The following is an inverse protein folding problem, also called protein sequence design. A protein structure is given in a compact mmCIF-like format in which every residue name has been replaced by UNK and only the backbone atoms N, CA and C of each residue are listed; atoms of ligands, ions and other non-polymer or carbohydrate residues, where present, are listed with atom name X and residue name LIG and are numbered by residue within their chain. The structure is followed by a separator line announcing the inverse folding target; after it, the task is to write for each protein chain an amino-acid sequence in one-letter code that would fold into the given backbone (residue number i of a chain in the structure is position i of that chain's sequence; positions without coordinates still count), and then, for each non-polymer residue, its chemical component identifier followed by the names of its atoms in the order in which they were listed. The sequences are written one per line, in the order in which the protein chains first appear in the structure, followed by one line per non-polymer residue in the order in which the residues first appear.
data_IF_584373490334
#
_entry.id   IF_584373490334
#
_cell.length_a   1.000
_cell.length_b   1.000
_cell.length_c   1.000
_cell.angle_alpha   90.00
_cell.angle_beta   90.00
_cell.angle_gamma   90.00
#
_symmetry.space_group_name_H-M   'P 1'
#
loop_
_entity.id
_entity.type
_entity.pdbx_description
1 polymer ?
#
# COMPACT_ATOMS: atom_id res chain seq x y z
N UNK A 1 -35.82 -30.36 81.29
CA UNK A 1 -34.78 -30.05 80.67
C UNK A 1 -35.12 -30.07 79.71
N UNK A 2 -35.29 -29.25 78.95
CA UNK A 2 -34.79 -27.89 78.73
C UNK A 2 -33.57 -28.11 77.76
N UNK A 3 -33.20 -27.66 76.74
CA UNK A 3 -34.05 -26.68 75.84
C UNK A 3 -33.87 -26.79 74.09
N UNK A 4 -34.63 -26.83 73.76
CA UNK A 4 -34.95 -26.39 71.91
C UNK A 4 -33.92 -24.73 71.66
N UNK A 5 -33.49 -24.75 70.51
CA UNK A 5 -33.35 -23.86 69.23
C UNK A 5 -33.32 -24.20 68.11
N UNK A 6 -34.16 -24.62 67.52
CA UNK A 6 -33.95 -25.00 65.64
C UNK A 6 -35.03 -23.83 65.84
N UNK A 7 -35.04 -22.05 65.46
CA UNK A 7 -35.88 -21.46 64.87
C UNK A 7 -35.72 -21.30 63.02
N UNK A 8 -36.90 -20.83 62.62
CA UNK A 8 -37.92 -21.59 62.10
C UNK A 8 -38.65 -20.73 60.31
N UNK A 9 -37.88 -21.44 59.57
CA UNK A 9 -38.32 -20.23 58.46
C UNK A 9 -38.74 -21.45 57.61
N UNK A 10 -39.17 -22.78 57.31
CA UNK A 10 -39.61 -23.15 56.57
C UNK A 10 -41.05 -24.18 56.52
N UNK A 11 -42.32 -23.49 56.77
CA UNK A 11 -43.95 -24.46 56.59
C UNK A 11 -44.76 -23.46 56.41
N UNK A 12 -44.76 -23.17 55.13
CA UNK A 12 -46.05 -23.03 54.11
C UNK A 12 -46.20 -23.57 52.83
N UNK A 13 -47.44 -23.67 52.70
CA UNK A 13 -47.43 -24.72 51.14
C UNK A 13 -47.66 -24.11 49.94
N UNK A 14 -47.88 -24.69 48.94
CA UNK A 14 -48.13 -24.54 47.22
C UNK A 14 -49.41 -23.83 47.71
N UNK A 15 -49.38 -22.31 46.68
CA UNK A 15 -50.46 -21.57 46.28
C UNK A 15 -49.91 -21.41 44.30
N UNK A 16 -50.73 -21.75 43.27
CA UNK A 16 -50.17 -21.53 41.92
C UNK A 16 -49.91 -20.27 41.89
N UNK A 17 -49.30 -19.51 41.10
CA UNK A 17 -49.11 -18.50 40.49
C UNK A 17 -48.75 -18.46 39.05
N UNK A 18 -49.72 -18.74 38.08
CA UNK A 18 -49.52 -18.75 36.95
C UNK A 18 -48.96 -17.32 36.12
N UNK A 19 -47.62 -17.65 35.87
CA UNK A 19 -46.34 -16.83 35.17
C UNK A 19 -46.06 -16.90 33.89
N UNK A 20 -46.48 -16.73 32.31
CA UNK A 20 -46.16 -16.71 31.23
C UNK A 20 -44.94 -17.63 31.06
N UNK A 21 -44.87 -18.25 30.15
CA UNK A 21 -43.40 -18.41 29.31
C UNK A 21 -42.75 -19.59 29.59
N UNK A 22 -42.55 -20.59 28.75
CA UNK A 22 -41.51 -21.47 29.19
C UNK A 22 -40.04 -20.21 28.48
N UNK A 23 -39.01 -20.24 29.61
CA UNK A 23 -37.76 -19.95 29.38
C UNK A 23 -36.59 -21.24 29.26
N UNK A 24 -36.70 -21.60 28.13
CA UNK A 24 -35.64 -22.65 28.04
C UNK A 24 -34.31 -22.44 28.93
N UNK A 25 -33.94 -23.50 29.70
CA UNK A 25 -32.31 -23.16 29.77
C UNK A 25 -31.18 -22.77 28.54
N UNK A 26 -30.85 -21.60 28.65
CA UNK A 26 -29.95 -20.99 28.12
C UNK A 26 -28.24 -21.50 28.76
N UNK A 27 -28.40 -22.51 27.74
CA UNK A 27 -26.47 -22.76 27.26
C UNK A 27 -26.18 -22.82 25.82
N UNK A 28 -25.66 -22.22 25.43
CA UNK A 28 -24.67 -22.07 24.57
C UNK A 28 -24.86 -22.45 23.01
N UNK A 29 -25.70 -21.12 22.10
CA UNK A 29 -25.27 -21.43 20.66
C UNK A 29 -24.89 -22.47 20.04
N UNK A 30 -26.13 -22.77 18.62
CA UNK A 30 -25.76 -22.99 17.84
C UNK A 30 -24.61 -22.44 16.59
N UNK A 31 -23.19 -23.42 17.26
CA UNK A 31 -21.87 -23.53 16.43
C UNK A 31 -22.39 -24.02 15.03
N UNK A 32 -22.31 -23.31 13.45
CA UNK A 32 -22.31 -23.85 12.78
C UNK A 32 -21.24 -24.73 12.64
N UNK A 33 -21.47 -26.72 12.32
CA UNK A 33 -20.60 -27.74 12.05
C UNK A 33 -19.51 -27.10 11.30
N UNK A 34 -18.43 -27.62 11.74
CA UNK A 34 -16.98 -26.92 11.28
C UNK A 34 -16.79 -27.18 9.74
N UNK A 35 -17.11 -26.41 9.07
CA UNK A 35 -16.99 -26.47 7.68
C UNK A 35 -15.74 -27.23 7.58
N UNK A 36 -16.01 -28.47 6.51
CA UNK A 36 -14.57 -29.49 6.27
C UNK A 36 -13.62 -28.72 5.57
N UNK A 37 -12.59 -27.60 5.80
CA UNK A 37 -11.85 -26.61 5.25
C UNK A 37 -11.31 -27.40 4.14
N UNK A 38 -11.42 -27.14 2.93
CA UNK A 38 -10.77 -28.26 1.76
C UNK A 38 -9.23 -27.49 1.70
N UNK A 39 -8.19 -27.59 1.78
CA UNK A 39 -7.24 -27.90 1.89
C UNK A 39 -6.58 -27.87 0.34
N UNK A 40 -6.62 -26.72 -0.45
CA UNK A 40 -5.81 -26.35 -2.05
C UNK A 40 -5.22 -27.39 -2.22
N UNK A 41 -5.23 -27.71 -3.73
CA UNK A 41 -4.31 -28.90 -3.98
C UNK A 41 -3.21 -28.66 -3.98
N UNK A 42 -2.87 -27.13 -4.63
CA UNK A 42 -1.46 -26.00 -4.81
C UNK A 42 -1.02 -26.36 -3.01
N UNK A 43 -1.82 -26.23 -2.24
CA UNK A 43 -1.09 -26.28 -0.78
C UNK A 43 -0.67 -27.62 0.11
N UNK A 44 -1.09 -28.66 -0.47
CA UNK A 44 -0.73 -29.66 -0.23
C UNK A 44 0.27 -29.84 -1.19
N UNK A 45 0.30 -29.62 -2.38
CA UNK A 45 1.42 -29.55 -3.17
C UNK A 45 3.03 -29.05 -2.87
N UNK A 46 3.23 -27.59 -2.64
CA UNK A 46 4.17 -27.01 -1.57
C UNK A 46 4.07 -27.50 -0.47
N UNK A 47 3.27 -27.98 0.35
CA UNK A 47 4.02 -28.66 1.62
C UNK A 47 4.55 -30.18 1.37
N UNK A 48 4.22 -31.02 0.10
CA UNK A 48 4.47 -32.21 -0.34
C UNK A 48 5.78 -31.76 -1.02
N UNK A 49 6.27 -31.41 -1.79
CA UNK A 49 7.56 -30.66 -1.61
C UNK A 49 8.60 -30.36 -0.70
N UNK A 50 8.29 -29.55 0.60
CA UNK A 50 8.48 -29.37 1.53
C UNK A 50 8.84 -30.80 2.54
N UNK A 51 8.19 -31.21 2.22
CA UNK A 51 8.52 -32.93 2.82
C UNK A 51 9.47 -33.45 2.48
N UNK A 52 9.69 -33.58 0.94
CA UNK A 52 11.23 -34.29 0.28
C UNK A 52 11.94 -33.91 1.03
N UNK A 53 11.98 -32.64 1.30
CA UNK A 53 13.65 -32.03 1.61
C UNK A 53 13.86 -32.21 3.24
N UNK A 54 12.93 -32.86 3.96
CA UNK A 54 12.88 -32.45 5.24
C UNK A 54 12.91 -34.31 5.69
N UNK A 55 13.07 -35.13 4.74
CA UNK A 55 12.49 -36.55 4.83
C UNK A 55 13.27 -37.14 6.28
N UNK A 56 12.52 -38.00 6.83
CA UNK A 56 13.25 -38.37 8.16
C UNK A 56 13.59 -39.75 7.66
N UNK A 57 14.55 -39.98 8.29
CA UNK A 57 16.18 -41.33 8.01
C UNK A 57 15.44 -43.10 8.46
N UNK A 58 14.68 -42.56 9.04
CA UNK A 58 13.83 -43.90 9.47
C UNK A 58 12.56 -44.64 8.68
N UNK A 59 12.29 -45.22 8.74
CA UNK A 59 11.33 -45.70 8.40
C UNK A 59 10.01 -45.84 9.54
N UNK A 60 10.33 -45.94 10.58
CA UNK A 60 9.04 -45.58 11.93
C UNK A 60 8.54 -44.24 11.59
N UNK A 61 9.83 -43.14 11.38
CA UNK A 61 9.24 -41.47 11.49
C UNK A 61 8.46 -41.70 10.16
N UNK A 62 7.94 -42.20 8.97
CA UNK A 62 7.70 -41.46 7.74
C UNK A 62 6.31 -41.62 7.80
N UNK A 63 5.57 -42.35 8.88
CA UNK A 63 4.35 -42.08 9.16
C UNK A 63 3.56 -40.52 9.94
N UNK A 64 4.87 -40.72 11.43
CA UNK A 64 4.88 -39.22 11.81
C UNK A 64 5.11 -38.01 10.89
N UNK A 65 5.94 -38.14 10.27
CA UNK A 65 6.23 -37.29 9.37
C UNK A 65 4.99 -37.17 8.41
N UNK A 66 4.43 -37.60 7.47
CA UNK A 66 2.78 -37.63 6.81
C UNK A 66 2.19 -36.99 7.68
N UNK A 67 2.07 -37.63 8.82
CA UNK A 67 0.85 -36.80 9.98
C UNK A 67 1.60 -35.15 10.00
N UNK A 68 2.37 -35.03 10.37
CA UNK A 68 3.09 -33.43 10.19
C UNK A 68 2.81 -32.82 9.22
N UNK A 69 2.74 -33.40 8.36
CA UNK A 69 2.80 -32.74 6.93
C UNK A 69 1.25 -32.46 6.78
N UNK A 70 0.17 -33.27 7.33
CA UNK A 70 -1.10 -32.75 6.71
C UNK A 70 -1.22 -31.82 7.75
N UNK A 71 -1.12 -31.75 8.88
CA UNK A 71 -1.24 -30.76 9.72
C UNK A 71 -0.55 -29.66 9.39
N UNK A 72 0.44 -29.36 8.80
CA UNK A 72 0.95 -27.96 8.42
C UNK A 72 0.26 -27.49 7.28
N UNK A 73 -0.07 -28.86 6.29
CA UNK A 73 -1.12 -28.01 5.27
C UNK A 73 -2.25 -27.69 6.13
N UNK A 74 -3.01 -27.89 6.75
CA UNK A 74 -4.28 -27.54 7.74
C UNK A 74 -4.03 -26.13 8.40
N UNK A 75 -3.06 -26.26 8.75
CA UNK A 75 -2.48 -25.15 9.61
C UNK A 75 -2.20 -23.83 8.54
N UNK A 76 -2.04 -24.13 7.39
CA UNK A 76 -1.25 -23.07 6.58
C UNK A 76 -2.29 -22.89 5.32
N UNK A 77 -3.68 -23.43 4.76
CA UNK A 77 -4.67 -23.55 4.43
C UNK A 77 -5.37 -21.99 4.05
N UNK A 78 -4.95 -21.20 4.70
CA UNK A 78 -5.40 -19.87 4.90
C UNK A 78 -4.64 -18.83 3.95
N UNK A 79 -3.70 -18.99 3.97
CA UNK A 79 -2.09 -18.25 3.33
C UNK A 79 -2.28 -18.31 1.60
N UNK A 80 -1.75 -17.19 1.20
CA UNK A 80 -1.96 -17.89 -0.51
C UNK A 80 -0.62 -18.57 -0.46
N UNK A 81 -0.80 -19.08 -1.75
CA UNK A 81 0.46 -19.79 -2.15
C UNK A 81 1.34 -19.21 -2.63
N UNK A 82 1.42 -18.31 -2.95
CA UNK A 82 2.53 -17.58 -3.77
C UNK A 82 3.57 -17.11 -2.47
N UNK A 83 3.10 -16.68 -1.49
CA UNK A 83 3.76 -16.94 0.03
C UNK A 83 3.84 -17.74 0.62
N UNK A 84 2.93 -18.74 0.38
CA UNK A 84 3.96 -19.62 1.43
C UNK A 84 4.82 -20.51 0.64
N UNK A 85 5.11 -20.44 -0.40
CA UNK A 85 6.60 -21.21 -1.48
C UNK A 85 7.46 -20.33 -1.27
N UNK A 86 6.89 -19.12 -1.17
CA UNK A 86 8.30 -17.89 -0.80
C UNK A 86 8.75 -18.37 0.12
N UNK A 87 8.06 -18.10 1.08
CA UNK A 87 8.46 -18.70 2.86
C UNK A 87 8.99 -19.95 2.81
N UNK A 88 8.35 -21.03 2.10
CA UNK A 88 9.63 -22.39 2.28
C UNK A 88 10.31 -22.33 1.84
N UNK A 89 10.64 -21.36 0.48
CA UNK A 89 11.74 -21.21 -0.35
C UNK A 89 13.04 -20.47 1.15
N UNK A 90 12.67 -19.39 1.40
CA UNK A 90 13.42 -18.36 2.54
C UNK A 90 14.13 -19.54 3.51
N UNK A 91 12.76 -20.07 4.46
CA UNK A 91 12.92 -20.96 5.52
C UNK A 91 14.09 -22.13 5.20
N UNK A 92 14.41 -22.74 4.11
CA UNK A 92 15.04 -23.68 3.59
C UNK A 92 16.94 -23.35 3.78
N UNK A 93 16.77 -22.28 3.13
CA UNK A 93 18.21 -21.15 3.27
C UNK A 93 18.64 -20.97 4.79
N UNK A 94 17.71 -20.70 5.51
CA UNK A 94 17.70 -19.72 6.78
C UNK A 94 18.54 -21.57 7.83
N UNK A 95 17.51 -22.42 7.60
CA UNK A 95 17.20 -23.31 8.71
C UNK A 95 17.42 -24.59 8.20
N UNK A 96 18.30 -25.74 8.91
CA UNK A 96 18.51 -27.24 8.24
C UNK A 96 17.40 -28.07 8.82
N UNK A 97 16.36 -27.07 10.01
CA UNK A 97 15.47 -27.92 10.36
C UNK A 97 13.59 -27.70 9.63
N UNK A 98 12.57 -28.73 9.87
CA UNK A 98 11.60 -28.80 9.30
C UNK A 98 11.07 -27.19 10.14
N UNK A 99 10.82 -26.40 9.42
CA UNK A 99 9.37 -25.34 10.32
C UNK A 99 8.22 -25.70 10.56
N UNK A 100 7.90 -24.82 11.64
CA UNK A 100 6.63 -25.20 11.83
C UNK A 100 5.89 -24.26 11.17
N UNK A 101 4.25 -24.52 11.72
CA UNK A 101 3.61 -23.64 10.76
C UNK A 101 2.99 -22.06 11.50
N UNK A 102 3.52 -21.75 12.45
CA UNK A 102 3.95 -20.51 12.85
C UNK A 102 5.11 -19.50 12.15
N UNK A 103 6.09 -19.89 11.79
CA UNK A 103 6.98 -19.38 11.30
C UNK A 103 7.10 -19.25 9.81
N UNK A 104 6.44 -20.15 8.99
CA UNK A 104 5.92 -19.91 7.52
C UNK A 104 5.08 -18.93 7.95
N UNK A 105 3.90 -18.59 8.76
CA UNK A 105 2.89 -17.38 8.83
C UNK A 105 3.88 -16.52 9.33
N UNK A 106 4.65 -16.07 10.05
CA UNK A 106 5.31 -15.29 9.97
C UNK A 106 6.38 -14.49 8.89
N UNK A 107 7.03 -15.62 8.03
CA UNK A 107 7.88 -15.33 7.18
C UNK A 107 6.52 -14.86 6.21
N UNK A 108 5.53 -15.10 5.81
CA UNK A 108 4.12 -14.83 5.19
C UNK A 108 3.87 -13.40 5.43
N UNK A 109 3.72 -12.91 6.65
CA UNK A 109 3.58 -12.07 6.78
C UNK A 109 3.89 -10.64 7.39
N UNK A 110 5.68 -11.04 7.14
CA UNK A 110 6.47 -10.46 6.73
C UNK A 110 6.82 -10.11 5.40
N UNK A 111 6.00 -11.18 4.64
CA UNK A 111 6.38 -10.38 2.76
C UNK A 111 5.01 -9.83 2.64
N UNK A 112 3.96 -10.26 3.96
CA UNK A 112 3.02 -8.81 3.17
C UNK A 112 3.19 -7.39 3.63
N UNK A 113 3.95 -7.77 5.06
CA UNK A 113 4.34 -5.88 5.40
C UNK A 113 5.17 -5.54 4.84
N UNK A 114 6.23 -6.27 4.29
CA UNK A 114 7.42 -5.87 2.93
C UNK A 114 7.03 -5.75 2.06
N UNK A 115 5.34 -6.24 1.32
CA UNK A 115 4.87 -5.98 -0.23
C UNK A 115 4.24 -4.67 -0.65
N UNK A 116 3.72 -4.14 0.70
CA UNK A 116 3.70 -2.61 0.06
C UNK A 116 5.26 -2.04 -0.45
N UNK A 117 6.02 -1.47 -1.69
CA UNK A 117 4.85 -1.35 -2.88
C UNK A 117 5.04 -2.07 -3.92
N UNK A 118 4.47 -3.39 -4.50
CA UNK A 118 4.55 -3.42 -5.97
C UNK A 118 2.97 -4.03 -6.17
N UNK A 119 2.18 -3.54 -7.25
CA UNK A 119 1.15 -4.35 -7.65
C UNK A 119 0.11 -3.88 -7.14
N UNK A 120 -1.13 -2.84 -6.89
CA UNK A 120 -1.61 -2.61 -7.14
C UNK A 120 -1.80 -1.75 -8.34
N UNK A 121 -2.60 -2.54 -9.79
CA UNK A 121 -3.19 -1.84 -10.36
C UNK A 121 -4.20 -0.66 -10.21
N UNK A 122 -4.02 0.06 -9.83
CA UNK A 122 -4.54 1.49 -10.00
C UNK A 122 -3.67 2.19 -11.34
N UNK A 123 -4.12 2.52 -12.25
CA UNK A 123 -4.03 3.10 -13.09
C UNK A 123 -3.16 4.49 -12.76
N UNK A 124 -2.82 4.46 -11.83
CA UNK A 124 -1.48 5.55 -11.74
C UNK A 124 -0.90 6.13 -12.83
N UNK A 125 -1.87 7.71 -13.07
CA UNK A 125 -1.74 7.97 -13.92
C UNK A 125 -0.11 9.08 -13.36
N UNK A 126 0.83 8.65 -13.35
CA UNK A 126 1.96 9.40 -13.01
C UNK A 126 2.68 10.55 -13.18
N UNK A 127 1.51 11.21 -14.83
CA UNK A 127 1.62 12.48 -15.48
C UNK A 127 0.87 13.20 -14.48
N UNK A 128 -0.12 12.67 -14.03
CA UNK A 128 -1.59 13.87 -13.15
C UNK A 128 -0.39 13.73 -11.31
N UNK A 129 0.42 12.56 -11.49
CA UNK A 129 0.98 12.67 -9.83
C UNK A 129 2.41 13.73 -9.87
N UNK A 130 2.68 13.93 -11.73
CA UNK A 130 3.95 14.91 -11.69
C UNK A 130 3.37 15.97 -11.39
N UNK A 131 1.82 16.28 -12.43
CA UNK A 131 1.50 17.17 -12.55
C UNK A 131 0.85 18.05 -10.97
N UNK A 132 0.40 17.62 -10.44
CA UNK A 132 0.40 17.88 -8.89
C UNK A 132 1.36 18.39 -8.15
N UNK A 133 2.68 17.41 -8.22
CA UNK A 133 3.76 17.48 -7.68
C UNK A 133 4.56 18.91 -7.87
N UNK A 134 4.33 18.96 -9.25
CA UNK A 134 5.25 20.47 -10.01
C UNK A 134 3.84 21.50 -9.84
N UNK A 135 2.92 21.66 -9.67
CA UNK A 135 2.05 22.69 -8.82
C UNK A 135 1.96 23.05 -7.65
N UNK A 136 2.08 22.06 -6.64
CA UNK A 136 2.48 22.19 -5.55
C UNK A 136 4.43 23.00 -5.48
N UNK A 137 5.08 22.60 -5.82
CA UNK A 137 6.18 22.62 -5.88
C UNK A 137 6.40 24.58 -6.81
N UNK A 138 5.53 24.66 -7.86
CA UNK A 138 4.84 26.37 -8.04
C UNK A 138 4.47 27.07 -7.38
N UNK A 139 3.71 26.49 -6.44
CA UNK A 139 2.78 27.27 -5.42
C UNK A 139 3.57 27.96 -4.39
N UNK A 140 4.77 27.38 -3.97
CA UNK A 140 5.82 27.66 -3.07
C UNK A 140 6.64 28.21 -3.98
N UNK A 141 7.14 29.40 -3.36
CA UNK A 141 7.69 30.88 -3.74
C UNK A 141 9.64 30.78 -3.05
N UNK A 142 9.66 29.58 -1.62
CA UNK A 142 10.67 29.60 -1.54
C UNK A 142 11.21 28.15 -2.44
N UNK A 143 10.72 27.13 -2.91
CA UNK A 143 10.60 26.06 -3.77
C UNK A 143 11.70 26.24 -4.78
N UNK A 144 12.53 25.30 -5.06
CA UNK A 144 13.53 25.42 -6.11
C UNK A 144 13.17 25.56 -7.75
N UNK A 145 13.03 26.63 -8.37
CA UNK A 145 12.91 27.08 -9.33
C UNK A 145 13.70 26.71 -10.04
N UNK A 146 12.95 25.67 -11.23
CA UNK A 146 14.27 25.06 -11.95
C UNK A 146 13.94 23.69 -11.61
N UNK A 147 13.28 22.82 -11.44
CA UNK A 147 13.41 20.85 -11.22
C UNK A 147 11.77 21.52 -11.87
N UNK A 148 11.37 20.45 -12.46
CA UNK A 148 10.60 19.29 -12.90
C UNK A 148 10.26 17.75 -12.56
N UNK A 149 9.25 17.42 -11.90
CA UNK A 149 9.22 16.31 -11.85
C UNK A 149 8.39 16.05 -13.12
N UNK A 150 8.83 14.41 -13.74
CA UNK A 150 8.18 13.67 -14.91
C UNK A 150 7.98 12.13 -14.72
N UNK A 151 6.70 11.79 -15.41
CA UNK A 151 6.77 9.62 -15.37
C UNK A 151 8.01 9.63 -16.17
N UNK A 152 8.32 9.12 -15.34
CA UNK A 152 9.42 8.15 -16.60
C UNK A 152 9.26 7.60 -17.61
N UNK A 153 10.35 6.65 -18.40
CA UNK A 153 10.18 6.25 -19.58
C UNK A 153 8.87 5.15 -19.82
N UNK A 154 8.78 4.46 -18.44
CA UNK A 154 8.56 2.96 -18.26
C UNK A 154 7.06 3.40 -17.53
N UNK A 155 7.05 4.74 -17.40
CA UNK A 155 5.35 5.20 -16.01
C UNK A 155 4.84 4.77 -15.61
N UNK A 156 6.51 4.12 -14.36
CA UNK A 156 6.81 3.38 -13.18
C UNK A 156 6.65 4.30 -11.93
N UNK A 157 7.93 5.22 -12.14
CA UNK A 157 8.24 6.16 -11.13
C UNK A 157 7.92 7.57 -11.88
N UNK A 158 8.95 8.67 -10.76
CA UNK A 158 8.66 10.10 -11.38
C UNK A 158 10.11 10.32 -11.01
N UNK A 159 10.51 11.16 -11.82
CA UNK A 159 11.92 11.42 -12.35
C UNK A 159 12.33 12.85 -12.41
N UNK A 160 13.23 13.40 -12.06
CA UNK A 160 13.53 14.93 -11.83
C UNK A 160 13.95 14.83 -13.52
N UNK A 161 13.30 15.47 -14.31
CA UNK A 161 13.71 16.27 -15.41
C UNK A 161 14.52 17.41 -15.48
N UNK A 162 16.30 16.52 -16.53
CA UNK A 162 17.60 16.87 -16.40
C UNK A 162 17.30 18.15 -17.12
N UNK A 163 16.78 18.21 -18.18
CA UNK A 163 17.01 19.40 -19.54
C UNK A 163 15.85 20.72 -18.71
N UNK A 164 15.02 20.44 -17.94
CA UNK A 164 14.16 21.65 -17.52
C UNK A 164 15.07 22.65 -17.48
N UNK A 165 16.16 22.91 -16.89
CA UNK A 165 16.65 24.16 -16.42
C UNK A 165 17.47 24.50 -17.35
N UNK A 166 17.78 23.84 -17.85
CA UNK A 166 18.72 24.16 -19.64
C UNK A 166 17.89 25.11 -20.34
N UNK A 167 16.72 24.43 -20.52
CA UNK A 167 15.77 24.48 -21.27
C UNK A 167 15.25 25.82 -20.74
N UNK A 168 15.01 26.34 -19.75
CA UNK A 168 14.26 27.22 -19.25
C UNK A 168 15.21 28.50 -19.63
N UNK A 169 16.93 28.46 -19.07
CA UNK A 169 18.04 29.09 -18.91
C UNK A 169 18.29 29.78 -20.61
N UNK A 170 17.86 28.97 -21.61
CA UNK A 170 17.53 28.86 -22.83
C UNK A 170 16.89 29.83 -23.31
N UNK A 171 15.41 29.76 -22.96
CA UNK A 171 14.49 30.53 -22.75
C UNK A 171 14.80 31.70 -22.63
N UNK A 172 15.37 32.33 -21.55
CA UNK A 172 15.76 33.36 -20.57
C UNK A 172 16.20 34.21 -21.57
N UNK A 173 17.66 33.70 -22.30
CA UNK A 173 18.62 33.55 -23.11
C UNK A 173 18.01 34.19 -24.27
N UNK A 174 17.08 33.67 -25.02
CA UNK A 174 16.50 34.21 -26.33
C UNK A 174 15.53 35.21 -26.13
N UNK A 175 15.22 35.41 -25.12
CA UNK A 175 14.30 36.55 -24.34
C UNK A 175 14.98 38.12 -24.02
N UNK A 176 16.47 37.66 -23.27
CA UNK A 176 17.16 38.72 -22.84
C UNK A 176 18.17 38.73 -24.76
N UNK A 177 18.57 38.14 -25.42
CA UNK A 177 19.28 38.42 -26.90
C UNK A 177 18.06 39.04 -27.53
N UNK A 178 16.51 38.94 -27.62
CA UNK A 178 15.97 39.59 -28.12
C UNK A 178 15.31 38.68 -29.64
N UNK A 179 15.74 37.57 -29.48
CA UNK A 179 15.65 36.08 -30.35
C UNK A 179 14.16 35.55 -30.34
N UNK A 180 13.75 35.73 -29.32
CA UNK A 180 12.50 34.97 -28.82
C UNK A 180 11.52 35.27 -29.83
N UNK A 181 10.62 34.43 -30.27
CA UNK A 181 9.23 34.98 -31.61
C UNK A 181 8.32 34.45 -30.25
N UNK A 182 7.24 34.92 -30.36
CA UNK A 182 5.93 34.72 -30.01
C UNK A 182 5.98 33.30 -29.81
N UNK A 183 6.04 32.83 -30.74
CA UNK A 183 5.96 30.75 -30.49
C UNK A 183 6.86 30.39 -29.19
N UNK A 184 8.20 30.91 -29.50
CA UNK A 184 8.81 30.62 -28.15
C UNK A 184 8.20 31.01 -26.58
N UNK A 185 7.48 31.86 -26.96
CA UNK A 185 6.52 32.31 -25.83
C UNK A 185 5.42 31.15 -25.55
N UNK A 186 4.73 31.41 -26.20
CA UNK A 186 3.63 30.36 -26.08
C UNK A 186 3.96 28.88 -26.06
N UNK A 187 4.61 28.46 -26.55
CA UNK A 187 4.66 27.05 -25.86
C UNK A 187 5.83 26.89 -25.01
N UNK A 188 6.26 28.12 -23.99
CA UNK A 188 6.71 28.20 -22.79
C UNK A 188 5.72 27.58 -21.50
N UNK A 189 6.03 27.14 -20.71
CA UNK A 189 5.58 26.97 -19.24
C UNK A 189 5.34 27.83 -18.71
N UNK A 190 4.20 28.01 -18.68
CA UNK A 190 3.64 29.33 -17.63
C UNK A 190 4.27 29.86 -16.85
N UNK A 191 4.82 29.04 -15.57
CA UNK A 191 5.87 28.96 -14.87
C UNK A 191 6.70 29.86 -15.14
N UNK A 192 7.66 29.89 -16.83
CA UNK A 192 8.70 30.41 -17.36
C UNK A 192 8.13 32.08 -17.64
N UNK A 193 6.77 31.97 -18.29
CA UNK A 193 6.06 33.39 -18.85
C UNK A 193 6.34 33.71 -17.48
N UNK A 194 5.68 33.93 -16.10
CA UNK A 194 5.80 34.53 -15.46
C UNK A 194 6.71 35.07 -14.75
N UNK A 195 8.15 34.04 -14.45
CA UNK A 195 9.22 33.96 -13.84
C UNK A 195 9.90 35.27 -15.06
N UNK A 196 9.79 35.37 -15.97
CA UNK A 196 9.98 36.61 -17.71
C UNK A 196 9.16 37.48 -17.58
N UNK A 197 8.07 37.70 -17.03
CA UNK A 197 7.53 38.83 -16.43
C UNK A 197 7.89 39.66 -15.46
N UNK A 198 7.94 39.12 -14.67
CA UNK A 198 8.35 39.15 -13.17
C UNK A 198 10.15 40.02 -13.28
N UNK A 199 10.54 39.55 -14.17
CA UNK A 199 12.01 39.86 -14.26
C UNK A 199 12.14 41.27 -15.76
N UNK A 200 10.91 41.74 -16.42
CA UNK A 200 10.79 42.82 -17.26
C UNK A 200 10.59 42.11 -18.52
N UNK A 201 10.98 40.85 -19.08
CA UNK A 201 10.68 40.26 -20.89
C UNK A 201 9.71 40.57 -21.15
N UNK A 202 9.05 40.11 -20.33
CA UNK A 202 7.47 40.10 -20.90
C UNK A 202 6.29 41.05 -20.20
N UNK A 203 5.17 41.10 -21.01
CA UNK A 203 3.77 41.64 -20.78
C UNK A 203 2.87 40.97 -20.91
N UNK A 204 2.17 40.82 -19.49
CA UNK A 204 0.56 39.78 -19.24
C UNK A 204 -0.25 41.02 -19.86
N UNK A 205 -1.32 40.50 -20.42
CA UNK A 205 -2.60 41.19 -20.97
C UNK A 205 -3.78 40.96 -20.20
N UNK A 206 -4.87 41.59 -19.91
CA UNK A 206 -5.61 40.83 -19.56
C UNK A 206 -6.69 40.04 -19.95
N UNK A 207 -6.45 39.40 -20.86
CA UNK A 207 -6.71 38.14 -21.15
C UNK A 207 -5.91 36.88 -21.18
N UNK A 208 -4.71 37.36 -20.34
CA UNK A 208 -3.95 36.24 -19.90
C UNK A 208 -2.49 36.04 -21.04
N UNK A 209 -2.53 36.53 -22.29
CA UNK A 209 -1.81 36.97 -23.29
C UNK A 209 -0.24 37.57 -22.55
N UNK A 210 1.05 36.63 -23.29
CA UNK A 210 1.88 37.74 -22.58
C UNK A 210 2.78 37.86 -23.82
N UNK A 211 3.00 39.07 -24.37
CA UNK A 211 4.06 39.53 -25.35
C UNK A 211 5.23 40.26 -25.12
N UNK A 212 5.99 39.68 -25.96
CA UNK A 212 7.49 40.69 -25.79
C UNK A 212 7.46 42.32 -25.65
N UNK A 213 7.89 42.28 -23.98
CA UNK A 213 8.90 43.86 -24.03
C UNK A 213 9.65 44.37 -24.92
N UNK A 214 9.66 44.84 -25.97
CA UNK A 214 10.18 45.10 -26.85
C UNK A 214 10.61 46.85 -25.88
N UNK A 215 12.10 47.11 -25.56
CA UNK A 215 12.36 48.35 -24.53
C UNK A 215 12.20 49.23 -25.24
N UNK A 216 11.66 50.00 -24.72
CA UNK A 216 11.42 51.58 -25.63
C UNK A 216 13.07 51.80 -25.90
N UNK A 217 12.57 51.95 -26.65
CA UNK A 217 14.00 53.41 -27.06
C UNK A 217 13.75 54.53 -26.35
N UNK A 218 14.20 54.17 -25.54
CA UNK A 218 14.82 55.95 -24.75
C UNK A 218 15.37 56.47 -26.61
N UNK A 219 14.15 57.09 -26.83
CA UNK A 219 14.84 58.34 -27.88
C UNK A 219 15.37 59.20 -26.66
N UNK A 220 16.40 59.27 -25.94
CA UNK A 220 17.25 60.02 -25.79
C UNK A 220 17.68 61.12 -26.66
N UNK A 221 17.31 61.91 -27.40
CA UNK A 221 17.15 62.56 -28.65
C UNK A 221 16.20 63.74 -28.38
N UNK A 222 16.63 64.50 -27.37
CA UNK A 222 16.33 66.02 -27.39
C UNK A 222 17.05 66.88 -26.55
#
# INVERSE_FOLDING_TARGET
MEHAHGNPLFNKPLTAYVGQGQTRPSTSSDRPAPSRRQVSAKTKEAIAKLGLRYRPTSQTDLEAHAGQLAMLATDLHDLPVDLLERAIGDWSVKSPFMPKAFDLVQLAKGYLAKAQPQQREVPTDWEDIARRRNDRMNADPEARRGVRWVANATGATLELDPTYRTDMDRFMGKLHDRTATARDVERAPEVWRKIAEERGYLRRFDDGAFVIRERRCENVGL
#
